data_IF_170343329817
#
_entry.id   IF_170343329817
#
_cell.length_a   1.000
_cell.length_b   1.000
_cell.length_c   1.000
_cell.angle_alpha   90.00
_cell.angle_beta   90.00
_cell.angle_gamma   90.00
#
_symmetry.space_group_name_H-M   'P 1'
#
loop_
_entity.id
_entity.type
_entity.pdbx_description
1 polymer ?
#
# COMPACT_ATOMS: atom_id res chain seq x y z
N UNK A 1 22.68 -3.83 37.10
CA UNK A 1 23.34 -4.83 35.90
C UNK A 1 21.56 -4.84 35.48
N UNK A 2 21.61 -4.27 33.75
CA UNK A 2 20.49 -4.54 33.11
C UNK A 2 19.74 -5.78 33.32
N UNK A 3 18.53 -6.25 33.74
CA UNK A 3 18.13 -7.09 33.92
C UNK A 3 18.21 -7.37 32.59
N UNK A 4 18.13 -9.28 32.14
CA UNK A 4 17.81 -10.00 30.86
C UNK A 4 15.74 -9.21 30.15
N UNK A 5 15.14 -8.70 31.32
CA UNK A 5 14.33 -8.42 30.95
C UNK A 5 14.25 -6.76 30.46
N UNK A 6 14.76 -6.12 30.57
CA UNK A 6 15.01 -4.78 29.82
C UNK A 6 15.56 -4.61 28.56
N UNK A 7 16.38 -6.09 29.00
CA UNK A 7 17.19 -6.36 26.88
C UNK A 7 15.83 -7.15 26.39
N UNK A 8 14.92 -7.89 26.81
CA UNK A 8 13.87 -8.71 25.98
C UNK A 8 12.77 -7.26 25.36
N UNK A 9 12.65 -6.32 26.74
CA UNK A 9 11.78 -5.05 26.09
C UNK A 9 12.36 -4.08 24.80
N UNK A 10 13.74 -3.85 24.85
CA UNK A 10 14.34 -2.96 24.45
C UNK A 10 14.04 -3.57 22.84
N UNK A 11 14.41 -5.06 23.19
CA UNK A 11 14.64 -6.08 21.71
C UNK A 11 13.20 -5.87 20.77
N UNK A 12 12.36 -5.97 21.51
CA UNK A 12 10.61 -6.33 21.19
C UNK A 12 10.36 -4.80 20.72
N UNK A 13 10.53 -3.71 21.87
CA UNK A 13 10.40 -2.31 21.07
C UNK A 13 11.11 -2.18 19.90
N UNK A 14 12.38 -2.62 19.71
CA UNK A 14 13.40 -2.41 18.45
C UNK A 14 12.62 -2.76 17.18
N UNK A 15 12.14 -3.92 17.42
CA UNK A 15 11.40 -5.16 16.66
C UNK A 15 10.16 -4.04 15.99
N UNK A 16 9.32 -3.62 16.87
CA UNK A 16 7.64 -3.19 16.37
C UNK A 16 8.16 -1.31 16.23
N UNK A 17 9.38 -1.10 15.98
CA UNK A 17 9.63 0.46 15.44
C UNK A 17 10.06 -0.11 14.03
N UNK A 18 10.69 -1.40 13.82
CA UNK A 18 11.53 -1.69 12.17
C UNK A 18 9.97 -1.76 11.73
N UNK A 19 8.83 -2.55 12.39
CA UNK A 19 7.98 -3.03 11.44
C UNK A 19 7.04 -1.91 11.06
N UNK A 20 6.90 -0.82 12.07
CA UNK A 20 6.09 0.46 11.86
C UNK A 20 6.81 1.11 10.97
N UNK A 21 8.09 1.20 10.81
CA UNK A 21 9.27 1.75 9.32
C UNK A 21 8.78 0.89 8.16
N UNK A 22 8.93 -0.32 8.24
CA UNK A 22 8.55 -1.00 6.93
C UNK A 22 7.03 -0.51 6.48
N UNK A 23 6.18 -0.77 7.74
CA UNK A 23 4.49 -0.21 6.72
C UNK A 23 4.55 1.16 6.33
N UNK A 24 5.09 2.02 7.15
CA UNK A 24 5.15 3.11 6.47
C UNK A 24 5.78 3.47 5.24
N UNK A 25 6.66 3.02 5.01
CA UNK A 25 7.32 2.64 3.46
C UNK A 25 6.20 2.07 2.69
N UNK A 26 6.07 1.16 2.88
CA UNK A 26 5.00 0.31 1.64
C UNK A 26 3.89 1.23 1.78
N UNK A 27 3.16 1.28 2.42
CA UNK A 27 2.08 2.98 2.85
C UNK A 27 2.54 3.91 1.50
N UNK A 28 3.67 4.33 1.40
CA UNK A 28 4.49 5.16 1.07
C UNK A 28 4.49 4.62 -0.63
N UNK A 29 4.90 3.74 -0.67
CA UNK A 29 5.01 2.61 -2.17
C UNK A 29 3.90 3.10 -2.83
N UNK A 30 3.14 2.23 -2.10
CA UNK A 30 1.20 2.28 -2.78
C UNK A 30 0.87 3.23 -3.07
N UNK A 31 0.85 4.79 -2.22
CA UNK A 31 0.79 6.15 -2.48
C UNK A 31 1.15 6.39 -3.96
N UNK A 32 2.31 5.97 -4.26
CA UNK A 32 3.18 6.79 -5.27
C UNK A 32 3.31 6.11 -6.58
N UNK A 33 2.27 5.36 -6.68
CA UNK A 33 2.16 4.23 -7.90
C UNK A 33 1.22 5.08 -8.80
N UNK A 34 1.76 5.09 -9.98
CA UNK A 34 1.06 5.89 -10.94
C UNK A 34 1.22 5.19 -12.48
N UNK A 35 0.60 5.21 -13.46
CA UNK A 35 -0.02 4.80 -14.65
C UNK A 35 -0.38 5.75 -15.66
N UNK A 36 0.43 5.61 -16.80
CA UNK A 36 0.13 6.39 -17.82
C UNK A 36 -0.07 5.62 -19.10
N UNK A 37 -1.57 6.12 -19.75
CA UNK A 37 -1.77 5.29 -21.13
C UNK A 37 -1.65 6.21 -22.24
N UNK A 38 -1.93 6.12 -23.09
CA UNK A 38 -1.88 7.23 -24.60
C UNK A 38 -2.24 6.25 -25.52
N UNK A 39 -3.45 7.04 -26.50
CA UNK A 39 -4.07 6.29 -27.14
C UNK A 39 -3.19 6.64 -28.88
N UNK A 40 -3.73 5.63 -29.67
CA UNK A 40 -2.89 5.84 -30.77
C UNK A 40 -2.98 7.07 -31.58
N UNK A 41 -1.45 7.47 -32.30
CA UNK A 41 -1.19 7.86 -32.53
C UNK A 41 -1.16 9.88 -31.38
N UNK A 42 -0.84 8.82 -30.28
CA UNK A 42 -0.59 10.10 -29.39
C UNK A 42 -1.80 11.55 -29.32
N UNK A 43 -2.81 11.49 -29.32
CA UNK A 43 -3.61 11.97 -29.67
C UNK A 43 -4.15 12.43 -28.12
N UNK A 44 -4.33 11.54 -27.47
CA UNK A 44 -4.45 11.70 -25.74
C UNK A 44 -3.76 10.87 -24.90
N UNK A 45 -3.31 11.39 -23.89
CA UNK A 45 -2.38 11.02 -22.86
C UNK A 45 -3.45 10.87 -21.28
N UNK A 46 -3.79 10.08 -20.64
CA UNK A 46 -4.04 10.09 -19.11
C UNK A 46 -3.14 9.64 -18.32
N UNK A 47 -3.08 10.21 -17.07
CA UNK A 47 -1.78 9.62 -15.92
C UNK A 47 -2.77 9.54 -14.51
N UNK A 48 -2.71 8.06 -14.25
CA UNK A 48 -3.54 8.24 -12.70
C UNK A 48 -2.99 8.09 -11.78
N UNK A 49 -3.13 8.16 -10.70
CA UNK A 49 -2.67 7.31 -9.26
C UNK A 49 -2.89 6.65 -8.78
N UNK A 50 -2.53 6.22 -7.58
CA UNK A 50 -2.51 4.97 -7.06
C UNK A 50 -4.38 4.33 -6.33
N UNK A 51 -5.09 5.67 -6.21
CA UNK A 51 -6.73 5.37 -5.88
C UNK A 51 -7.13 5.55 -7.57
N UNK A 52 -6.68 5.43 -8.32
CA UNK A 52 -7.30 5.40 -9.39
C UNK A 52 -7.63 7.18 -9.97
N UNK A 53 -7.52 7.95 -9.22
CA UNK A 53 -7.84 9.50 -9.17
C UNK A 53 -6.72 10.09 -10.91
N UNK A 54 -7.69 11.09 -10.71
CA UNK A 54 -6.98 11.19 -12.60
C UNK A 54 -6.06 12.61 -12.39
N UNK A 55 -4.68 12.37 -12.53
CA UNK A 55 -3.57 13.61 -11.99
C UNK A 55 -3.37 14.07 -12.83
N UNK A 56 -3.06 13.73 -14.34
CA UNK A 56 -3.01 14.33 -15.65
C UNK A 56 -3.56 13.93 -16.81
N UNK A 57 -4.00 14.75 -17.57
CA UNK A 57 -5.17 14.50 -19.05
C UNK A 57 -3.90 15.69 -19.83
N UNK A 58 -3.44 15.00 -20.73
CA UNK A 58 -2.71 15.34 -22.06
C UNK A 58 -3.38 15.61 -23.45
N UNK A 59 -2.85 16.36 -24.11
CA UNK A 59 -3.14 16.33 -26.19
C UNK A 59 -1.52 16.39 -26.74
N UNK A 60 -0.57 15.70 -26.65
CA UNK A 60 0.65 15.18 -27.02
C UNK A 60 0.60 15.90 -28.42
N UNK A 61 -0.37 15.77 -29.23
CA UNK A 61 -0.43 16.38 -30.82
C UNK A 61 -1.93 16.72 -30.66
N UNK A 62 -1.71 17.73 -31.96
CA UNK A 62 -2.92 18.11 -32.57
C UNK A 62 -4.26 17.06 -33.07
N UNK A 63 -3.66 16.00 -33.49
CA UNK A 63 -4.43 14.98 -33.75
C UNK A 63 -5.94 14.54 -33.46
N UNK A 64 -6.43 15.23 -31.93
CA UNK A 64 -7.27 15.39 -31.47
C UNK A 64 -8.34 16.51 -32.30
N UNK A 65 -8.03 17.32 -33.22
CA UNK A 65 -8.34 18.01 -33.28
C UNK A 65 -9.42 18.07 -35.36
N UNK A 66 -8.86 16.69 -35.86
CA UNK A 66 -9.29 16.34 -36.41
C UNK A 66 -10.56 15.23 -36.14
N UNK A 67 -11.04 14.89 -35.28
CA UNK A 67 -11.29 14.02 -34.17
C UNK A 67 -13.11 14.63 -34.09
N UNK A 68 -14.39 13.90 -34.46
CA UNK A 68 -15.78 14.88 -33.85
C UNK A 68 -15.37 14.02 -32.45
N UNK A 69 -16.66 15.23 -32.12
CA UNK A 69 -16.56 15.14 -30.67
C UNK A 69 -17.08 13.52 -29.52
N UNK A 70 -17.66 13.29 -30.13
CA UNK A 70 -18.24 11.75 -29.78
C UNK A 70 -16.78 10.68 -29.51
N UNK A 71 -15.95 10.83 -31.34
CA UNK A 71 -14.76 10.03 -31.22
C UNK A 71 -13.87 10.45 -30.25
N UNK A 72 -13.43 11.77 -29.49
CA UNK A 72 -12.52 12.19 -28.91
C UNK A 72 -13.03 11.66 -27.27
N UNK A 73 -14.40 11.72 -27.18
CA UNK A 73 -15.05 11.55 -26.08
C UNK A 73 -14.53 9.63 -25.54
N UNK A 74 -15.05 9.13 -26.34
CA UNK A 74 -14.57 7.66 -26.86
C UNK A 74 -13.24 7.44 -26.50
N UNK A 75 -12.44 8.09 -26.93
CA UNK A 75 -10.77 8.04 -27.30
C UNK A 75 -10.24 7.91 -25.74
N UNK A 76 -10.74 9.11 -25.29
CA UNK A 76 -10.61 9.66 -23.71
C UNK A 76 -11.03 8.73 -22.90
N UNK A 77 -12.02 8.15 -23.14
CA UNK A 77 -12.67 6.80 -21.94
C UNK A 77 -12.25 5.74 -22.44
N UNK A 78 -11.30 5.42 -23.08
CA UNK A 78 -10.59 4.26 -23.77
C UNK A 78 -9.39 4.01 -22.75
N UNK A 79 -8.60 5.55 -23.08
CA UNK A 79 -7.38 5.59 -22.56
C UNK A 79 -7.01 5.31 -20.99
N UNK A 80 -8.29 6.45 -20.33
CA UNK A 80 -8.28 6.31 -19.02
C UNK A 80 -8.79 4.59 -18.39
N UNK A 81 -9.18 3.89 -19.42
CA UNK A 81 -9.77 2.68 -18.93
C UNK A 81 -8.47 1.83 -18.83
N UNK A 82 -7.64 2.57 -20.19
CA UNK A 82 -6.35 1.41 -19.87
C UNK A 82 -5.42 1.85 -19.13
N UNK A 83 -5.07 3.26 -18.80
CA UNK A 83 -4.41 3.77 -17.32
C UNK A 83 -4.79 2.89 -16.12
N UNK A 84 -6.64 2.98 -15.81
CA UNK A 84 -6.60 2.17 -14.78
C UNK A 84 -6.90 0.46 -14.51
N UNK A 85 -6.44 -0.35 -15.77
CA UNK A 85 -5.78 -1.36 -15.70
C UNK A 85 -4.26 -1.67 -15.51
N UNK A 86 -3.48 -0.90 -15.88
CA UNK A 86 -1.99 -0.72 -15.67
C UNK A 86 -1.87 -0.42 -14.04
N UNK A 87 -3.15 0.69 -13.64
CA UNK A 87 -2.55 0.71 -12.20
C UNK A 87 -3.03 -0.31 -10.85
N UNK A 88 -4.06 -1.11 -11.79
CA UNK A 88 -4.75 -2.44 -10.53
C UNK A 88 -3.27 -3.78 -11.18
N UNK A 89 -2.39 -3.40 -12.33
CA UNK A 89 -1.47 -4.13 -12.58
C UNK A 89 -0.05 -4.17 -11.48
N UNK A 90 0.35 -2.77 -11.39
CA UNK A 90 1.00 -2.39 -10.86
C UNK A 90 1.10 -2.60 -9.32
N UNK A 91 -0.60 -2.08 -8.61
CA UNK A 91 -0.99 -2.75 -7.14
C UNK A 91 -0.99 -4.06 -6.99
N UNK A 92 -1.27 -4.56 -7.95
CA UNK A 92 -1.27 -6.44 -7.86
C UNK A 92 0.50 -7.13 -8.02
N UNK A 93 1.33 -6.28 -8.46
CA UNK A 93 2.79 -6.79 -8.69
C UNK A 93 3.20 -6.34 -7.55
N UNK A 94 3.18 -5.32 -7.16
CA UNK A 94 3.56 -4.55 -5.79
C UNK A 94 3.08 -5.11 -4.40
N UNK A 95 1.91 -5.71 -4.39
CA UNK A 95 1.53 -6.86 -3.47
C UNK A 95 2.09 -8.07 -3.56
N UNK A 96 2.06 -9.20 -4.65
CA UNK A 96 2.84 -10.10 -4.78
C UNK A 96 4.17 -10.48 -4.55
N UNK A 97 5.20 -8.65 -4.63
CA UNK A 97 6.53 -8.76 -4.23
C UNK A 97 7.06 -8.96 -2.59
N UNK A 98 5.73 -8.44 -2.25
CA UNK A 98 6.02 -7.98 -0.47
C UNK A 98 4.95 -9.18 0.35
N UNK A 99 4.24 -10.06 -0.93
CA UNK A 99 3.90 -11.22 0.62
C UNK A 99 4.34 -11.99 1.61
N UNK A 100 3.68 -11.65 2.71
CA UNK A 100 4.40 -12.65 3.67
C UNK A 100 3.90 -14.06 3.30
N UNK A 101 5.37 -14.79 3.32
CA UNK A 101 5.02 -16.38 3.25
C UNK A 101 3.86 -16.89 3.76
N UNK A 102 2.90 -17.63 3.48
CA UNK A 102 1.57 -18.43 3.57
C UNK A 102 0.43 -17.08 3.81
N UNK A 103 0.33 -16.24 3.53
CA UNK A 103 -1.02 -15.38 3.67
C UNK A 103 -1.51 -15.49 2.18
N UNK A 104 -2.70 -15.59 1.91
CA UNK A 104 -3.62 -15.78 1.10
C UNK A 104 -4.24 -14.23 0.59
N UNK A 105 -3.41 -13.31 -0.08
CA UNK A 105 -3.95 -11.85 -0.52
C UNK A 105 -5.58 -12.17 -1.19
N UNK A 106 -5.92 -13.59 -1.68
CA UNK A 106 -7.18 -13.39 -2.30
C UNK A 106 -8.34 -13.03 -1.44
N UNK A 107 -8.58 -13.41 -0.11
CA UNK A 107 -9.20 -12.89 1.13
C UNK A 107 -9.27 -11.86 1.35
N UNK A 108 -8.62 -10.89 1.45
CA UNK A 108 -8.14 -9.56 1.82
C UNK A 108 -9.39 -8.52 0.76
N UNK A 109 -9.14 -9.00 -0.46
CA UNK A 109 -9.59 -8.28 -1.93
C UNK A 109 -11.46 -8.60 -1.88
N UNK A 110 -11.93 -8.95 -0.86
CA UNK A 110 -13.33 -8.82 -1.22
C UNK A 110 -14.02 -7.70 -1.33
N UNK A 111 -15.11 -7.57 -1.75
CA UNK A 111 -15.61 -5.91 -2.04
C UNK A 111 -15.81 -4.93 -0.97
N UNK A 112 -14.53 -4.99 -0.44
CA UNK A 112 -14.59 -4.09 0.87
C UNK A 112 -13.62 -3.75 1.49
N UNK A 113 -12.86 -4.41 0.27
CA UNK A 113 -10.98 -4.30 1.25
C UNK A 113 -10.35 -2.76 1.77
N UNK A 114 -10.09 -2.35 2.63
CA UNK A 114 -10.14 -1.95 3.75
C UNK A 114 -8.49 -2.36 4.47
N UNK A 115 -8.10 -2.25 3.76
CA UNK A 115 -6.61 -2.70 3.84
C UNK A 115 -5.91 -2.15 5.23
N UNK A 116 -6.91 -1.15 5.83
CA UNK A 116 -5.72 -0.31 6.89
C UNK A 116 -6.62 -0.86 7.95
N UNK A 117 -7.69 -1.72 8.35
CA UNK A 117 -8.38 -2.52 9.22
C UNK A 117 -8.03 -3.90 9.18
N UNK A 118 -7.13 -4.45 8.40
CA UNK A 118 -6.21 -5.96 8.55
C UNK A 118 -4.89 -5.82 8.97
N UNK A 119 -4.67 -4.61 9.45
CA UNK A 119 -3.30 -4.58 10.01
C UNK A 119 -3.64 -4.59 11.75
N UNK A 120 -2.79 -5.56 11.82
CA UNK A 120 -2.68 -5.83 13.33
C UNK A 120 -2.30 -4.13 14.16
N UNK A 121 -3.35 -3.63 14.60
CA UNK A 121 -2.38 -2.29 15.29
C UNK A 121 -2.04 -2.41 16.83
N UNK A 122 -2.19 -3.60 16.55
CA UNK A 122 -1.31 -4.32 18.47
C UNK A 122 -0.03 -4.91 17.64
N UNK A 123 0.82 -4.81 18.40
CA UNK A 123 2.16 -5.52 18.45
C UNK A 123 1.47 -6.95 19.10
N UNK A 124 2.37 -7.83 18.16
CA UNK A 124 2.15 -9.53 18.27
C UNK A 124 3.16 -9.76 19.57
N UNK A 125 2.65 -9.38 20.94
CA UNK A 125 2.98 -9.64 22.30
C UNK A 125 3.46 -11.13 22.30
N UNK A 126 5.06 -11.77 22.36
CA UNK A 126 5.50 -12.94 22.78
C UNK A 126 5.13 -12.89 24.16
N UNK A 127 4.68 -14.42 24.46
CA UNK A 127 4.50 -15.16 25.77
C UNK A 127 5.05 -14.25 26.83
N UNK A 128 6.43 -13.73 27.17
CA UNK A 128 6.90 -13.43 27.92
C UNK A 128 6.54 -11.88 28.08
N UNK A 129 6.17 -11.05 27.12
CA UNK A 129 5.95 -9.83 27.36
C UNK A 129 4.26 -9.85 27.65
N UNK A 130 3.33 -10.79 27.45
CA UNK A 130 2.08 -11.23 27.78
C UNK A 130 2.15 -11.00 29.25
N UNK A 131 3.12 -12.04 29.68
CA UNK A 131 3.38 -12.75 31.39
C UNK A 131 3.94 -11.18 31.84
N UNK A 132 4.49 -10.34 31.63
CA UNK A 132 5.09 -8.94 32.36
C UNK A 132 3.68 -7.78 32.18
N UNK A 133 2.76 -7.67 31.29
CA UNK A 133 1.99 -6.78 31.19
C UNK A 133 0.71 -7.94 32.19
N UNK A 134 0.31 -8.74 32.00
CA UNK A 134 -0.65 -9.45 32.86
C UNK A 134 -0.29 -9.63 34.54
N UNK A 135 1.08 -9.89 34.71
CA UNK A 135 1.34 -9.49 36.32
C UNK A 135 1.54 -8.36 36.73
N UNK A 136 1.95 -7.63 35.97
CA UNK A 136 2.11 -6.33 36.69
C UNK A 136 3.76 -6.24 37.18
N UNK A 137 4.21 -5.32 36.69
CA UNK A 137 5.51 -5.08 37.33
C UNK A 137 4.99 -5.46 38.65
N UNK A 138 5.94 -6.44 38.44
CA UNK A 138 6.25 -7.63 40.15
C UNK A 138 6.57 -6.76 41.22
N UNK A 139 5.91 -6.17 42.71
CA UNK A 139 6.26 -5.07 43.32
C UNK A 139 7.52 -6.13 44.03
N UNK A 140 8.60 -6.05 44.34
CA UNK A 140 9.16 -6.54 45.63
C UNK A 140 10.58 -7.71 45.03
N UNK A 141 11.31 -7.54 44.50
CA UNK A 141 13.05 -7.97 44.51
C UNK A 141 14.05 -7.07 44.38
N UNK A 142 14.19 -5.95 45.65
CA UNK A 142 15.41 -5.63 46.30
C UNK A 142 15.73 -6.75 47.25
N UNK A 143 16.95 -7.45 46.70
CA UNK A 143 18.06 -7.65 47.59
C UNK A 143 18.77 -8.73 46.48
#
# INVERSE_FOLDING_TARGET
MSSQYDEAVEQLMADYHRQLDQLAEHQRRMSEITATATSQRKSVSVTLGAQGQLLELKFPTDAYRDMAPAELANVIAEVFAAARTQVLKQQRELMTANAPMGMDLSKMFGDNADLGKVLPRDPIMTDQVREYVDNGRVPGMDD
#
